data_IF_030887687851
#
_entry.id   IF_030887687851
#
_cell.length_a   1.000
_cell.length_b   1.000
_cell.length_c   1.000
_cell.angle_alpha   90.00
_cell.angle_beta   90.00
_cell.angle_gamma   90.00
#
_symmetry.space_group_name_H-M   'P 1'
#
loop_
_entity.id
_entity.type
_entity.pdbx_description
1 polymer ?
#
# COMPACT_ATOMS: atom_id res chain seq x y z
N UNK A 1 -6.24 4.61 -25.77
CA UNK A 1 -7.01 3.32 -26.43
C UNK A 1 -7.49 2.67 -25.17
N UNK A 2 -8.99 2.49 -25.52
CA UNK A 2 -9.82 1.97 -24.70
C UNK A 2 -9.82 0.70 -23.88
N UNK A 3 -9.00 0.83 -22.39
CA UNK A 3 -9.34 -0.39 -21.31
C UNK A 3 -10.80 -0.97 -21.30
N UNK A 4 -11.64 -0.20 -21.98
CA UNK A 4 -12.85 -0.47 -22.07
C UNK A 4 -13.30 -1.75 -22.47
N UNK A 5 -13.65 -2.52 -22.39
CA UNK A 5 -14.32 -4.03 -22.99
C UNK A 5 -13.32 -5.17 -22.21
N UNK A 6 -12.29 -5.22 -21.67
CA UNK A 6 -10.95 -6.48 -21.26
C UNK A 6 -12.14 -6.83 -20.16
N UNK A 7 -12.04 -8.11 -19.97
CA UNK A 7 -12.68 -9.13 -18.81
C UNK A 7 -12.29 -8.81 -17.45
N UNK A 8 -12.64 -8.56 -16.46
CA UNK A 8 -11.63 -8.04 -15.49
C UNK A 8 -10.63 -9.32 -14.88
N UNK A 9 -9.88 -9.03 -14.39
CA UNK A 9 -8.97 -10.57 -14.37
C UNK A 9 -9.35 -11.35 -13.02
N UNK A 10 -10.04 -11.01 -11.99
CA UNK A 10 -11.02 -11.91 -11.25
C UNK A 10 -12.36 -11.41 -11.25
N UNK A 11 -12.84 -12.20 -10.63
CA UNK A 11 -14.38 -12.73 -10.47
C UNK A 11 -15.55 -11.44 -9.40
N UNK A 12 -14.36 -10.66 -8.42
CA UNK A 12 -14.75 -10.46 -7.55
C UNK A 12 -15.99 -8.83 -8.04
N UNK A 13 -16.91 -8.75 -7.43
CA UNK A 13 -18.61 -7.65 -8.30
C UNK A 13 -18.36 -6.22 -8.14
N UNK A 14 -16.98 -6.13 -6.87
CA UNK A 14 -16.86 -4.70 -6.66
C UNK A 14 -15.55 -4.31 -7.60
N UNK A 15 -14.60 -5.11 -7.78
CA UNK A 15 -13.37 -4.58 -8.61
C UNK A 15 -13.65 -3.64 -10.14
N UNK A 16 -14.86 -3.29 -9.98
CA UNK A 16 -15.16 -2.31 -11.08
C UNK A 16 -14.91 -0.77 -10.53
N UNK A 17 -15.71 -1.13 -9.35
CA UNK A 17 -15.77 0.11 -8.41
C UNK A 17 -14.06 0.79 -8.28
N UNK A 18 -13.30 -0.43 -7.75
CA UNK A 18 -12.08 0.42 -7.10
C UNK A 18 -11.40 0.89 -8.22
N UNK A 19 -11.66 2.13 -8.66
CA UNK A 19 -10.64 3.31 -9.55
C UNK A 19 -9.44 3.00 -9.21
N UNK A 20 -9.24 2.84 -7.77
CA UNK A 20 -7.70 3.10 -7.25
C UNK A 20 -6.80 1.75 -7.99
N UNK A 21 -7.44 0.48 -8.39
CA UNK A 21 -7.08 0.22 -8.85
C UNK A 21 -7.05 -0.11 -10.60
N UNK A 22 -7.77 0.18 -11.03
CA UNK A 22 -7.76 0.49 -12.47
C UNK A 22 -9.21 1.85 -12.70
N UNK A 23 -7.84 2.97 -13.28
CA UNK A 23 -8.70 3.93 -13.64
C UNK A 23 -8.95 4.14 -15.20
N UNK A 24 -10.05 4.27 -15.62
CA UNK A 24 -10.32 4.31 -17.00
C UNK A 24 -10.68 5.87 -17.16
N UNK A 25 -10.63 6.86 -16.61
CA UNK A 25 -11.27 8.03 -16.83
C UNK A 25 -12.78 8.22 -16.70
N UNK A 26 -13.83 6.99 -16.14
CA UNK A 26 -15.02 7.17 -16.96
C UNK A 26 -15.41 8.02 -15.76
N UNK A 27 -15.87 9.39 -16.10
CA UNK A 27 -16.67 10.29 -15.47
C UNK A 27 -17.89 10.34 -15.00
N UNK A 28 -18.99 9.28 -15.48
CA UNK A 28 -20.09 8.56 -15.19
C UNK A 28 -20.03 7.81 -13.65
N UNK A 29 -18.83 7.48 -12.95
CA UNK A 29 -18.50 7.06 -11.73
C UNK A 29 -18.13 8.04 -10.82
N UNK A 30 -17.40 9.10 -11.53
CA UNK A 30 -17.22 10.15 -10.24
C UNK A 30 -16.50 11.21 -11.26
N UNK A 31 -16.76 12.54 -11.00
CA UNK A 31 -16.03 13.87 -11.65
C UNK A 31 -15.70 14.89 -10.60
N UNK A 32 -14.54 14.95 -10.99
CA UNK A 32 -13.11 14.62 -11.65
C UNK A 32 -12.39 13.44 -11.43
N UNK A 33 -12.19 13.20 -12.64
CA UNK A 33 -11.36 11.76 -12.14
C UNK A 33 -10.48 11.48 -13.93
N UNK A 34 -8.85 11.31 -13.95
CA UNK A 34 -8.52 11.04 -15.03
C UNK A 34 -8.14 9.68 -14.83
N UNK A 35 -7.96 8.94 -16.66
CA UNK A 35 -7.37 7.70 -17.10
C UNK A 35 -5.70 7.59 -16.37
N UNK A 36 -5.43 6.54 -15.92
CA UNK A 36 -4.33 6.17 -15.45
C UNK A 36 -3.82 6.26 -14.12
N UNK A 37 -4.67 7.05 -13.22
CA UNK A 37 -4.29 7.48 -12.07
C UNK A 37 -5.27 6.94 -11.30
N UNK A 38 -4.10 5.48 -11.33
CA UNK A 38 -3.99 4.36 -10.07
C UNK A 38 -2.39 4.02 -9.84
N UNK A 39 -2.98 2.29 -9.36
CA UNK A 39 -1.48 2.05 -8.80
C UNK A 39 -1.07 0.94 -9.61
N UNK A 40 -1.51 0.81 -10.83
CA UNK A 40 -1.43 -0.07 -12.08
C UNK A 40 -1.49 -1.66 -11.92
N UNK A 41 -2.59 -2.15 -10.96
CA UNK A 41 -2.03 -3.54 -10.27
C UNK A 41 -1.93 -4.39 -11.25
N UNK A 42 -3.65 -4.41 -12.50
CA UNK A 42 -3.47 -5.43 -13.40
C UNK A 42 -2.74 -6.06 -13.93
N UNK A 43 -1.98 -5.38 -14.14
CA UNK A 43 -0.52 -5.93 -14.90
C UNK A 43 0.31 -6.24 -14.46
N UNK A 44 0.68 -6.22 -13.04
CA UNK A 44 1.40 -6.91 -12.15
C UNK A 44 0.47 -7.85 -11.40
N UNK A 45 -0.57 -8.42 -11.42
CA UNK A 45 -1.16 -9.50 -11.04
C UNK A 45 -0.94 -10.67 -12.37
N UNK A 46 -0.12 -10.48 -13.26
CA UNK A 46 -0.37 -11.06 -14.55
C UNK A 46 1.40 -12.02 -14.17
N UNK A 47 2.14 -11.66 -12.92
CA UNK A 47 3.56 -11.79 -12.40
C UNK A 47 3.50 -12.26 -10.89
N UNK A 48 2.57 -11.58 -10.22
CA UNK A 48 2.03 -12.22 -8.87
C UNK A 48 0.92 -11.83 -8.47
N UNK A 49 0.04 -12.47 -7.29
CA UNK A 49 -0.82 -12.22 -6.67
C UNK A 49 -1.11 -12.65 -5.18
N UNK A 50 0.19 -12.82 -4.98
CA UNK A 50 0.26 -12.76 -3.20
C UNK A 50 1.51 -14.43 -3.11
N UNK A 51 1.44 -14.06 -1.54
CA UNK A 51 2.35 -15.46 -1.19
C UNK A 51 1.92 -15.33 0.45
N UNK A 52 1.38 -16.56 0.95
CA UNK A 52 0.97 -16.61 2.49
C UNK A 52 1.96 -16.49 3.27
N UNK A 53 3.18 -16.74 2.82
CA UNK A 53 3.99 -16.53 3.76
C UNK A 53 4.83 -14.96 4.52
N UNK A 54 3.81 -14.45 3.37
CA UNK A 54 4.20 -12.53 3.74
C UNK A 54 2.98 -12.26 4.90
N UNK A 55 3.82 -11.71 5.82
CA UNK A 55 2.19 -11.47 6.86
C UNK A 55 3.13 -9.58 6.88
N UNK A 56 1.78 -8.93 6.52
CA UNK A 56 1.87 -7.72 6.74
C UNK A 56 0.76 -7.48 8.47
N UNK A 57 1.63 -6.88 9.28
CA UNK A 57 1.16 -6.90 10.64
C UNK A 57 0.44 -5.41 10.47
N UNK A 58 -0.92 -5.29 10.71
CA UNK A 58 -1.66 -3.76 10.70
C UNK A 58 -2.12 -3.69 11.88
N UNK A 59 -1.43 -2.44 12.63
CA UNK A 59 -1.12 -1.64 13.31
C UNK A 59 -2.49 -0.63 13.57
N UNK A 60 -3.61 -1.24 14.23
CA UNK A 60 -5.21 -0.32 13.69
C UNK A 60 -5.77 -0.16 14.98
N UNK A 61 -6.95 -0.14 14.47
CA UNK A 61 -8.03 -0.89 15.03
C UNK A 61 -8.30 -1.92 15.09
N UNK A 62 -9.02 -2.75 15.81
CA UNK A 62 -9.55 -4.28 15.61
C UNK A 62 -9.92 -5.12 14.13
N UNK A 63 -8.98 -5.82 13.27
CA UNK A 63 -9.44 -6.16 11.75
C UNK A 63 -10.78 -7.32 12.16
N UNK A 64 -11.74 -7.48 11.26
CA UNK A 64 -12.95 -7.94 11.64
C UNK A 64 -12.27 -9.69 10.83
N UNK A 65 -11.62 -10.46 11.49
CA UNK A 65 -11.12 -11.17 11.56
C UNK A 65 -12.09 -12.69 10.84
N UNK A 66 -13.51 -12.30 10.70
CA UNK A 66 -14.56 -12.51 10.42
C UNK A 66 -15.01 -12.28 9.36
N UNK A 67 -14.26 -11.64 7.88
CA UNK A 67 -15.43 -10.99 7.41
C UNK A 67 -15.18 -11.50 6.30
N UNK A 68 -16.12 -11.84 5.84
CA UNK A 68 -16.41 -13.05 4.37
C UNK A 68 -15.25 -12.76 3.47
N UNK A 69 -14.94 -11.91 3.35
CA UNK A 69 -13.69 -11.47 2.32
C UNK A 69 -12.11 -11.24 2.71
N UNK A 70 -12.08 -11.28 3.85
CA UNK A 70 -10.45 -11.18 4.52
C UNK A 70 -10.37 -12.53 5.21
N UNK A 71 -11.58 -13.48 5.70
CA UNK A 71 -11.14 -14.57 6.53
C UNK A 71 -10.16 -15.65 6.60
N UNK A 72 -9.93 -15.98 5.17
CA UNK A 72 -8.85 -16.65 4.27
C UNK A 72 -7.59 -15.93 4.20
N UNK A 73 -7.48 -15.26 4.29
CA UNK A 73 -6.13 -14.24 3.75
C UNK A 73 -6.09 -13.91 5.99
N UNK A 74 -6.05 -14.31 6.31
CA UNK A 74 -6.23 -13.98 7.72
C UNK A 74 -4.94 -14.65 8.74
N UNK A 75 -3.73 -13.74 9.00
CA UNK A 75 -2.73 -14.46 9.85
C UNK A 75 -2.89 -15.16 10.92
N UNK A 76 -2.59 -16.88 11.43
CA UNK A 76 -3.33 -17.66 12.43
C UNK A 76 -2.18 -18.03 13.30
N UNK A 77 -1.93 -17.73 14.31
CA UNK A 77 -1.41 -18.90 15.44
C UNK A 77 -1.73 -19.96 15.56
N UNK A 78 -1.19 -21.06 14.77
CA UNK A 78 -1.86 -22.02 15.00
C UNK A 78 -1.28 -23.21 16.18
N UNK A 79 -0.56 -22.31 16.94
CA UNK A 79 -0.17 -23.05 18.54
C UNK A 79 -1.57 -22.40 19.39
N UNK A 80 -1.90 -21.39 19.37
CA UNK A 80 -2.93 -20.72 19.83
C UNK A 80 -4.05 -21.60 19.85
N UNK A 81 -4.87 -21.69 18.01
CA UNK A 81 -5.93 -21.82 17.71
C UNK A 81 -5.88 -23.47 17.99
N UNK A 82 -5.16 -24.30 18.08
CA UNK A 82 -5.19 -25.68 18.64
C UNK A 82 -4.98 -25.69 19.72
N UNK A 83 -4.84 -24.92 20.55
CA UNK A 83 -4.25 -25.05 22.63
C UNK A 83 -5.41 -24.98 23.15
N UNK A 84 -5.00 -24.36 24.36
CA UNK A 84 -6.28 -24.60 25.42
C UNK A 84 -6.51 -23.07 25.47
N UNK A 85 -7.93 -22.61 25.37
CA UNK A 85 -8.51 -21.09 25.74
C UNK A 85 -7.85 -20.98 27.14
N UNK A 86 -7.13 -19.79 27.49
CA UNK A 86 -6.85 -19.22 28.47
C UNK A 86 -4.94 -19.37 29.24
N UNK A 87 -4.69 -20.02 28.08
CA UNK A 87 -2.89 -20.48 28.44
C UNK A 87 -2.22 -20.27 27.17
N UNK A 88 -0.97 -19.71 27.26
CA UNK A 88 -0.39 -19.43 26.44
C UNK A 88 0.29 -20.37 25.82
N UNK A 89 -0.16 -20.84 24.98
CA UNK A 89 0.12 -22.31 24.10
C UNK A 89 1.60 -22.68 23.62
N UNK A 90 2.02 -21.68 23.37
CA UNK A 90 3.36 -21.21 22.23
C UNK A 90 4.85 -20.58 23.20
N UNK A 91 4.00 -20.18 24.52
CA UNK A 91 5.28 -19.47 25.50
C UNK A 91 5.94 -18.13 24.78
N UNK A 92 5.03 -17.34 23.95
CA UNK A 92 5.31 -16.10 23.37
C UNK A 92 5.40 -15.20 24.52
N UNK A 93 4.16 -14.86 25.84
CA UNK A 93 4.00 -13.99 26.77
C UNK A 93 2.23 -13.73 26.11
N UNK A 94 1.67 -13.58 25.35
CA UNK A 94 0.36 -13.66 25.12
C UNK A 94 -0.60 -14.44 24.62
N UNK A 95 -1.84 -14.70 25.54
CA UNK A 95 -2.53 -15.81 26.03
C UNK A 95 -3.85 -15.38 24.69
N UNK A 96 -4.59 -16.36 24.22
CA UNK A 96 -4.96 -16.35 22.79
C UNK A 96 -4.42 -15.93 21.78
N UNK A 97 -3.86 -15.32 21.57
CA UNK A 97 -3.54 -14.76 20.41
C UNK A 97 -3.69 -15.18 19.02
N UNK A 98 -4.90 -15.47 18.83
CA UNK A 98 -5.17 -16.08 17.52
C UNK A 98 -4.90 -16.08 15.99
N UNK A 99 -5.48 -14.38 16.23
CA UNK A 99 -5.43 -13.87 15.07
C UNK A 99 -4.42 -12.69 15.48
N UNK A 100 -3.74 -12.22 16.15
CA UNK A 100 -2.90 -11.20 16.66
C UNK A 100 -3.23 -10.80 18.11
N UNK A 101 -2.74 -9.65 18.40
CA UNK A 101 -3.43 -9.05 19.66
C UNK A 101 -3.74 -7.77 20.02
N UNK A 102 -4.73 -7.42 20.83
CA UNK A 102 -5.19 -6.60 21.72
C UNK A 102 -4.47 -5.67 22.64
N UNK A 103 -3.83 -4.82 22.10
CA UNK A 103 -2.80 -3.95 22.79
C UNK A 103 -3.50 -3.05 23.40
N UNK A 104 -4.70 -2.52 23.05
CA UNK A 104 -5.68 -1.28 23.73
C UNK A 104 -6.32 -2.04 25.09
N UNK A 105 -6.33 -3.31 25.51
CA UNK A 105 -7.06 -3.87 26.32
C UNK A 105 -6.66 -4.97 26.59
N UNK A 106 -5.22 -5.37 26.27
CA UNK A 106 -3.96 -6.42 26.93
C UNK A 106 -4.96 -7.96 26.51
N UNK A 107 -5.57 -8.35 25.84
CA UNK A 107 -5.73 -9.77 25.75
C UNK A 107 -5.89 -10.18 24.08
N UNK A 108 -5.95 -11.29 23.80
CA UNK A 108 -5.77 -12.25 22.58
C UNK A 108 -7.03 -12.02 21.75
N UNK A 109 -8.06 -11.71 22.57
CA UNK A 109 -9.83 -11.31 21.39
C UNK A 109 -9.38 -10.00 20.92
N UNK A 110 -9.55 -9.93 19.07
CA UNK A 110 -9.31 -9.22 18.61
C UNK A 110 -11.09 -8.64 18.69
N UNK A 111 -11.47 -7.09 18.99
CA UNK A 111 -12.66 -6.83 19.15
C UNK A 111 -13.03 -5.79 18.09
N UNK A 112 -14.10 -5.35 17.35
CA UNK A 112 -14.28 -4.73 16.16
C UNK A 112 -16.17 -3.62 16.90
N UNK A 113 -16.48 -3.95 17.55
CA UNK A 113 -17.87 -3.66 17.94
C UNK A 113 -18.51 -2.79 19.17
N UNK A 114 -16.61 -2.43 19.09
CA UNK A 114 -16.60 -1.35 20.92
C UNK A 114 -17.54 0.06 20.27
N UNK A 115 -17.83 0.67 21.32
CA UNK A 115 -18.47 1.79 20.86
C UNK A 115 -17.47 2.58 20.65
N UNK A 116 -17.49 3.38 19.26
CA UNK A 116 -17.12 4.24 18.65
C UNK A 116 -16.13 3.46 17.59
N UNK A 117 -15.66 2.27 17.55
CA UNK A 117 -14.94 1.57 16.80
C UNK A 117 -15.72 2.31 15.41
N UNK A 118 -14.41 2.10 14.04
CA UNK A 118 -14.99 2.61 12.57
C UNK A 118 -15.17 2.02 11.68
N UNK A 119 -14.68 0.76 12.09
CA UNK A 119 -13.87 -0.46 10.98
C UNK A 119 -13.14 0.43 10.35
N UNK A 120 -11.79 0.84 10.55
CA UNK A 120 -10.92 1.71 10.05
C UNK A 120 -9.77 0.63 10.01
N UNK A 121 -9.03 -0.29 11.07
CA UNK A 121 -8.82 -1.20 10.36
C UNK A 121 -8.66 -2.24 9.28
N UNK A 122 -10.03 -3.31 9.68
CA UNK A 122 -10.90 -3.64 8.86
C UNK A 122 -10.88 -3.33 7.32
N UNK A 123 -10.95 -1.77 6.91
CA UNK A 123 -10.65 -1.32 5.94
C UNK A 123 -9.24 -1.03 4.91
N UNK A 124 -8.50 -0.73 6.10
CA UNK A 124 -6.60 -1.05 5.65
C UNK A 124 -6.23 -2.37 5.08
N UNK A 125 -7.14 -3.41 6.17
CA UNK A 125 -6.88 -4.80 5.84
C UNK A 125 -7.18 -5.18 4.67
N UNK A 126 -8.52 -4.55 4.30
CA UNK A 126 -9.17 -5.16 2.51
C UNK A 126 -8.13 -4.62 1.12
N UNK A 127 -7.85 -3.20 1.55
CA UNK A 127 -6.87 -2.86 0.32
C UNK A 127 -5.71 -3.57 0.46
N UNK A 128 -5.25 -4.21 2.10
CA UNK A 128 -4.05 -4.80 1.40
C UNK A 128 -4.50 -6.51 0.86
N UNK A 129 -5.25 -7.12 1.90
CA UNK A 129 -5.41 -8.37 0.89
C UNK A 129 -6.74 -8.83 1.58
N UNK A 130 -7.55 -8.24 0.85
CA UNK A 130 -9.34 -9.04 -0.03
C UNK A 130 -8.77 -10.10 -0.33
N UNK A 131 -9.91 -10.96 -0.25
CA UNK A 131 -9.16 -12.29 -1.36
C UNK A 131 -9.78 -11.82 -2.29
N UNK A 132 -9.08 -12.06 -3.40
CA UNK A 132 -9.64 -12.11 -4.82
C UNK A 132 -9.58 -13.56 -5.52
N UNK A 133 -10.73 -13.33 -6.81
CA UNK A 133 -11.11 -14.29 -7.26
C UNK A 133 -12.31 -15.42 -6.27
N UNK A 134 -12.87 -14.64 -5.40
CA UNK A 134 -13.52 -15.55 -4.53
C UNK A 134 -15.64 -15.21 -4.87
N UNK A 135 -15.63 -14.12 -6.01
CA UNK A 135 -16.64 -14.05 -6.86
C UNK A 135 -17.64 -12.97 -5.63
N UNK A 136 -16.82 -12.64 -4.74
CA UNK A 136 -17.84 -11.68 -3.33
C UNK A 136 -17.01 -10.54 -3.66
N UNK A 137 -17.75 -9.62 -3.05
CA UNK A 137 -16.95 -8.20 -1.91
C UNK A 137 -15.87 -7.17 -3.38
N UNK A 138 -14.59 -7.46 -2.75
CA UNK A 138 -13.95 -6.25 -3.37
C UNK A 138 -12.08 -7.51 -3.39
N UNK A 139 -11.33 -6.82 -4.43
CA UNK A 139 -9.96 -6.87 -4.32
C UNK A 139 -8.91 -6.50 -3.27
N UNK A 140 -7.91 -7.05 -2.78
CA UNK A 140 -7.03 -7.27 -2.33
C UNK A 140 -5.41 -6.95 -3.57
N UNK A 141 -4.52 -6.16 -3.10
CA UNK A 141 -3.90 -5.78 -3.80
C UNK A 141 -3.03 -6.87 -4.11
N UNK A 142 -2.74 -8.02 -2.74
CA UNK A 142 -1.81 -8.68 -2.53
C UNK A 142 -3.07 -9.87 -2.50
N UNK A 143 -3.72 -10.23 -2.22
CA UNK A 143 -4.98 -10.98 -2.19
C UNK A 143 -4.93 -12.16 -2.70
N UNK A 144 -3.96 -12.63 -3.64
CA UNK A 144 -3.97 -13.84 -4.02
C UNK A 144 -4.94 -14.18 -5.46
N UNK A 145 -5.19 -15.48 -5.79
CA UNK A 145 -5.71 -15.95 -6.99
C UNK A 145 -6.98 -16.54 -6.43
N UNK A 146 -7.67 -16.95 -5.40
CA UNK A 146 -8.46 -17.29 -5.21
C UNK A 146 -8.39 -19.00 -4.28
N UNK A 147 -6.96 -19.07 -4.48
CA UNK A 147 -6.51 -20.45 -3.88
C UNK A 147 -5.86 -20.37 -2.41
N UNK A 148 -6.41 -19.42 -1.91
CA UNK A 148 -5.91 -18.75 -0.35
C UNK A 148 -4.68 -18.95 -0.05
N UNK A 149 -3.98 -18.02 -1.38
CA UNK A 149 -2.75 -17.71 -2.27
C UNK A 149 -2.38 -16.37 -1.65
N UNK A 150 -3.41 -15.79 -1.17
CA UNK A 150 -2.97 -14.20 -0.97
C UNK A 150 -2.19 -13.82 0.56
N UNK A 151 -1.62 -12.67 0.81
CA UNK A 151 -0.49 -12.30 1.75
C UNK A 151 -1.36 -12.52 3.06
N UNK A 152 -1.32 -12.52 4.38
CA UNK A 152 -1.62 -12.63 5.41
C UNK A 152 -1.77 -11.35 6.36
N UNK A 153 -2.71 -11.12 7.01
CA UNK A 153 -3.73 -9.93 7.67
C UNK A 153 -2.68 -10.67 8.97
N UNK A 154 -1.79 -9.86 10.15
CA UNK A 154 -1.94 -10.06 11.63
C UNK A 154 -2.63 -8.47 12.14
N UNK A 155 -3.57 -8.54 12.85
CA UNK A 155 -4.13 -7.76 13.34
C UNK A 155 -3.23 -7.70 14.87
N UNK A 156 -2.48 -6.42 15.07
CA UNK A 156 -1.84 -5.86 16.36
C UNK A 156 -3.30 -4.37 16.58
N UNK A 157 -4.00 -4.73 17.31
CA UNK A 157 -5.13 -4.15 17.83
C UNK A 157 -4.55 -2.90 18.82
N UNK A 158 -4.54 -1.61 18.28
CA UNK A 158 -4.26 -0.60 19.23
C UNK A 158 -5.43 0.59 19.92
N UNK A 159 -6.17 0.36 19.08
CA UNK A 159 -7.58 1.27 19.08
C UNK A 159 -8.54 -0.09 18.86
N UNK A 160 -9.46 0.48 20.06
CA UNK A 160 -10.81 -0.81 20.79
C UNK A 160 -12.00 0.38 21.14
N UNK A 161 -12.64 1.26 20.23
CA UNK A 161 -13.62 2.33 20.55
C UNK A 161 -12.79 3.21 21.12
N UNK A 162 -12.97 3.59 22.12
CA UNK A 162 -12.28 4.79 23.46
C UNK A 162 -10.88 3.99 24.29
N UNK A 163 -10.92 3.08 24.21
CA UNK A 163 -9.57 2.72 24.40
C UNK A 163 -8.27 2.89 23.75
N UNK A 164 -7.54 3.51 23.74
CA UNK A 164 -6.27 3.67 23.27
C UNK A 164 -4.96 2.88 23.99
N UNK A 165 -4.15 2.25 23.01
CA UNK A 165 -2.61 1.61 23.40
C UNK A 165 -2.00 2.67 24.27
N UNK A 166 -0.99 3.04 24.81
CA UNK A 166 0.12 3.59 25.62
C UNK A 166 1.30 3.35 25.01
N UNK A 167 2.27 4.50 24.05
CA UNK A 167 3.92 4.24 23.83
C UNK A 167 3.94 2.76 24.25
N UNK A 168 4.65 2.50 25.74
CA UNK A 168 5.08 1.53 25.58
C UNK A 168 4.34 0.30 25.32
N UNK A 169 3.00 0.18 25.05
CA UNK A 169 2.22 -0.72 24.65
C UNK A 169 2.26 -1.09 23.20
N UNK A 170 2.40 0.56 22.59
CA UNK A 170 3.14 0.48 21.00
C UNK A 170 4.28 -0.66 20.55
N UNK A 171 5.13 -0.31 21.34
CA UNK A 171 6.50 -1.00 21.57
C UNK A 171 6.30 -2.63 22.19
N UNK A 172 5.79 -2.96 22.39
CA UNK A 172 5.32 -4.09 23.36
C UNK A 172 5.11 -4.72 21.45
N UNK A 173 3.95 -3.93 20.88
CA UNK A 173 3.32 -4.42 19.63
C UNK A 173 3.80 -4.44 18.47
N UNK A 174 5.16 -4.09 18.51
CA UNK A 174 6.24 -3.83 17.61
C UNK A 174 6.73 -5.13 17.44
N UNK A 175 7.44 -5.22 18.92
CA UNK A 175 8.27 -6.80 19.24
C UNK A 175 7.20 -7.47 18.88
N UNK A 176 5.92 -7.92 19.45
CA UNK A 176 5.24 -8.87 19.03
C UNK A 176 5.10 -9.27 17.36
N UNK A 177 4.91 -8.35 17.02
CA UNK A 177 4.99 -8.38 15.61
C UNK A 177 5.92 -8.80 14.81
N UNK A 178 7.02 -8.27 15.25
CA UNK A 178 8.38 -8.56 15.05
C UNK A 178 8.80 -10.23 14.83
N UNK A 179 8.71 -10.68 16.22
CA UNK A 179 8.73 -12.26 16.93
C UNK A 179 7.74 -12.86 16.19
N UNK A 180 6.28 -12.90 15.70
CA UNK A 180 5.88 -13.55 14.73
C UNK A 180 5.52 -13.54 13.55
N UNK A 181 6.61 -12.72 12.73
CA UNK A 181 7.20 -13.14 11.53
C UNK A 181 6.75 -11.92 10.64
N UNK A 182 6.18 -10.70 11.27
CA UNK A 182 5.98 -9.93 10.28
C UNK A 182 6.26 -9.09 9.11
N UNK A 183 7.00 -9.06 8.15
CA UNK A 183 7.95 -8.90 7.16
C UNK A 183 7.59 -7.00 6.89
N UNK A 184 5.77 -6.44 7.07
CA UNK A 184 5.41 -5.54 6.67
C UNK A 184 4.75 -4.79 8.26
N UNK A 185 4.87 -3.18 8.84
CA UNK A 185 3.89 -2.84 9.86
C UNK A 185 3.39 -2.09 9.05
N UNK A 186 2.01 -1.89 8.79
CA UNK A 186 1.24 -0.92 8.84
C UNK A 186 0.21 -0.12 9.63
N UNK A 187 0.70 0.97 9.28
CA UNK A 187 0.39 1.78 10.21
C UNK A 187 -0.43 3.08 9.65
N UNK A 188 -1.48 3.44 9.94
CA UNK A 188 -2.61 4.37 9.46
C UNK A 188 -2.93 5.08 10.90
N UNK A 189 -1.92 5.43 11.07
CA UNK A 189 -2.49 6.73 12.61
C UNK A 189 -1.24 7.27 12.53
N UNK A 190 -1.20 8.24 13.58
CA UNK A 190 -0.28 9.52 13.73
C UNK A 190 -0.29 10.22 14.78
N UNK A 191 0.82 11.14 15.35
CA UNK A 191 0.32 12.46 15.91
C UNK A 191 -0.50 13.58 14.40
N UNK A 192 -1.13 14.69 15.32
CA UNK A 192 -1.36 15.60 14.43
C UNK A 192 -0.42 16.47 14.42
N UNK A 193 -0.26 16.89 12.86
CA UNK A 193 0.81 17.78 12.40
C UNK A 193 1.13 19.00 13.54
N UNK A 194 2.27 19.51 13.19
CA UNK A 194 3.02 20.26 14.42
C UNK A 194 2.76 19.81 16.19
N UNK A 195 2.37 18.37 16.43
CA UNK A 195 2.21 18.25 17.59
C UNK A 195 4.14 17.59 18.06
N UNK A 196 4.79 16.91 17.02
CA UNK A 196 6.48 16.85 16.77
C UNK A 196 6.97 17.87 15.62
N UNK A 197 7.46 18.41 16.11
CA UNK A 197 8.47 19.22 14.82
C UNK A 197 9.69 19.14 14.40
N UNK A 198 10.56 18.08 15.19
CA UNK A 198 12.04 17.76 15.09
C UNK A 198 12.41 16.23 14.84
N UNK A 199 13.20 15.08 14.25
CA UNK A 199 13.23 14.11 14.64
C UNK A 199 14.37 14.17 16.17
N UNK A 200 15.06 15.36 16.59
CA UNK A 200 15.44 15.30 17.92
C UNK A 200 14.22 15.64 19.25
N UNK A 201 13.03 16.58 18.46
CA UNK A 201 11.83 16.22 20.02
C UNK A 201 11.63 14.68 19.70
N UNK A 202 11.44 14.43 18.75
CA UNK A 202 10.85 12.82 18.70
C UNK A 202 11.35 11.68 19.60
N UNK A 203 12.62 12.41 19.37
CA UNK A 203 13.92 10.47 19.77
C UNK A 203 13.81 10.95 21.72
N UNK A 204 13.66 12.41 21.67
CA UNK A 204 13.34 13.20 23.31
C UNK A 204 12.02 12.18 23.69
N UNK A 205 11.43 12.47 23.01
CA UNK A 205 10.06 11.90 23.74
C UNK A 205 9.73 10.87 23.06
N UNK A 206 10.07 10.22 22.44
CA UNK A 206 9.88 8.59 22.08
C UNK A 206 10.85 7.21 21.70
N UNK A 207 12.27 8.31 22.19
CA UNK A 207 13.14 7.21 21.51
C UNK A 207 12.96 5.86 21.86
N UNK A 208 11.94 5.06 22.87
CA UNK A 208 11.44 3.74 22.81
C UNK A 208 11.18 3.40 21.65
N UNK A 209 10.17 4.07 20.91
CA UNK A 209 9.19 3.91 19.81
C UNK A 209 9.92 3.87 18.47
N UNK A 210 11.27 4.70 18.50
CA UNK A 210 12.13 4.57 17.20
C UNK A 210 12.94 3.24 17.58
N UNK A 211 13.37 3.32 18.95
CA UNK A 211 14.12 2.07 19.03
C UNK A 211 13.65 0.50 18.35
N UNK A 212 12.19 0.37 18.77
CA UNK A 212 11.15 -0.76 18.74
C UNK A 212 11.45 -0.43 16.81
N UNK A 213 11.15 0.32 16.27
CA UNK A 213 10.82 0.48 14.40
C UNK A 213 12.14 0.09 13.99
N UNK A 214 13.92 0.47 14.87
CA UNK A 214 14.93 -0.23 14.38
C UNK A 214 15.03 -1.39 14.58
N UNK A 215 14.69 -2.08 15.56
CA UNK A 215 14.61 -3.52 16.02
C UNK A 215 13.87 -4.13 14.92
N UNK A 216 12.44 -3.86 14.74
CA UNK A 216 11.59 -4.41 13.46
C UNK A 216 11.97 -4.40 12.35
N UNK A 217 12.99 -3.31 11.76
CA UNK A 217 13.44 -2.93 10.66
C UNK A 217 14.67 -3.80 10.46
N UNK A 218 15.20 -4.36 11.17
CA UNK A 218 16.94 -4.96 11.21
C UNK A 218 16.72 -6.34 11.80
N UNK A 219 15.86 -6.85 12.55
CA UNK A 219 15.39 -8.42 12.71
C UNK A 219 15.36 -9.21 11.57
N UNK A 220 15.88 -9.99 11.16
CA UNK A 220 15.70 -11.10 9.90
C UNK A 220 14.83 -12.43 10.45
N UNK A 221 13.60 -12.74 9.34
CA UNK A 221 12.48 -13.37 9.54
C UNK A 221 13.08 -14.53 8.75
N UNK A 222 13.17 -15.76 9.37
CA UNK A 222 13.40 -17.05 8.70
C UNK A 222 12.70 -17.30 7.51
N UNK A 223 12.69 -17.15 6.04
CA UNK A 223 12.38 -17.72 4.93
C UNK A 223 11.85 -16.94 4.16
N UNK A 224 11.76 -15.62 4.94
CA UNK A 224 11.50 -14.03 4.36
C UNK A 224 12.14 -13.73 3.43
N UNK A 225 11.74 -13.16 2.42
CA UNK A 225 12.47 -12.47 0.77
C UNK A 225 12.65 -11.27 1.48
N UNK A 226 12.69 -10.48 2.56
CA UNK A 226 13.57 -9.43 2.96
C UNK A 226 14.31 -9.70 4.65
N UNK A 227 15.43 -9.15 4.52
CA UNK A 227 16.26 -9.33 5.52
C UNK A 227 16.11 -8.56 6.52
N UNK A 228 14.61 -8.30 7.11
CA UNK A 228 14.38 -7.25 8.30
C UNK A 228 13.23 -7.20 7.97
N UNK A 229 12.71 -5.26 8.02
CA UNK A 229 11.35 -5.13 7.60
C UNK A 229 11.31 -4.06 7.21
N UNK A 230 10.02 -3.49 6.94
CA UNK A 230 9.72 -1.96 6.24
C UNK A 230 8.08 -1.57 7.17
N UNK A 231 8.63 -0.33 7.63
CA UNK A 231 7.15 0.51 7.94
C UNK A 231 7.07 1.63 7.39
N UNK A 232 5.71 1.25 7.32
CA UNK A 232 4.85 2.10 6.16
C UNK A 232 3.64 3.05 7.46
N UNK A 233 3.62 4.73 6.75
CA UNK A 233 2.72 5.41 7.91
C UNK A 233 1.76 6.24 7.15
N UNK A 234 0.94 6.58 7.53
CA UNK A 234 0.36 7.91 6.67
C UNK A 234 0.35 8.84 7.01
N UNK A 235 0.73 9.83 6.39
CA UNK A 235 1.22 11.23 6.69
C UNK A 235 0.64 12.01 7.34
N UNK A 236 -0.83 11.74 7.26
CA UNK A 236 -1.75 12.88 8.17
C UNK A 236 -2.30 13.79 7.47
N UNK A 237 -3.91 14.09 8.19
CA UNK A 237 -5.32 14.55 7.80
C UNK A 237 -5.49 15.90 7.35
N UNK A 238 -4.08 17.23 8.61
CA UNK A 238 -4.38 18.14 8.45
C UNK A 238 -4.23 19.59 7.39
N UNK A 239 -4.10 18.58 6.26
CA UNK A 239 -3.77 19.93 5.00
C UNK A 239 -2.42 20.14 5.27
N UNK A 240 -1.60 19.99 6.53
CA UNK A 240 -0.32 20.60 7.17
C UNK A 240 1.01 20.01 6.49
N UNK A 241 2.12 20.07 7.41
CA UNK A 241 3.39 18.97 7.42
C UNK A 241 3.12 17.68 7.91
N UNK A 242 3.64 17.20 7.53
CA UNK A 242 3.88 15.11 7.94
C UNK A 242 4.35 15.24 9.50
N UNK A 243 3.03 14.48 9.75
CA UNK A 243 3.03 14.22 11.34
C UNK A 243 4.17 13.01 11.54
N UNK A 244 4.23 12.84 12.70
CA UNK A 244 5.02 11.80 13.58
C UNK A 244 4.12 10.82 13.94
N UNK A 245 4.38 9.52 13.80
CA UNK A 245 5.85 8.85 13.38
C UNK A 245 6.18 9.35 11.87
N UNK A 246 5.45 9.62 10.85
CA UNK A 246 5.49 9.10 9.52
C UNK A 246 6.44 9.92 8.83
N UNK A 247 6.61 11.14 9.85
CA UNK A 247 7.83 12.08 9.32
C UNK A 247 9.31 11.78 9.69
N UNK A 248 9.72 10.58 10.42
CA UNK A 248 10.50 10.51 11.12
C UNK A 248 11.22 9.21 9.48
N UNK A 249 12.91 9.33 9.68
CA UNK A 249 13.66 8.89 8.37
C UNK A 249 13.26 7.63 8.07
N UNK A 250 13.18 6.66 9.13
CA UNK A 250 13.62 5.56 9.04
C UNK A 250 11.94 4.67 8.58
N UNK A 251 11.03 5.27 8.65
CA UNK A 251 9.68 4.73 8.15
C UNK A 251 9.54 5.61 6.72
N UNK A 252 8.19 5.04 5.87
CA UNK A 252 7.89 5.34 4.88
C UNK A 252 6.91 6.22 5.43
N UNK A 253 6.83 7.68 4.69
CA UNK A 253 5.58 8.35 4.97
C UNK A 253 4.79 8.46 3.65
N UNK A 254 3.57 8.17 3.68
CA UNK A 254 2.48 7.96 2.57
C UNK A 254 1.77 8.99 2.45
N UNK A 255 1.62 10.23 1.32
CA UNK A 255 0.88 11.18 1.01
C UNK A 255 -0.53 10.57 0.12
N UNK A 256 -1.45 11.24 0.34
CA UNK A 256 -3.24 10.78 -0.09
C UNK A 256 -3.34 11.92 -1.85
N UNK A 257 -3.93 11.16 -2.47
CA UNK A 257 -3.83 11.43 -4.04
C UNK A 257 -5.38 11.31 -4.35
N UNK A 258 -6.23 11.89 -4.73
CA UNK A 258 -7.09 12.13 -5.60
C UNK A 258 -7.41 11.50 -6.81
N UNK A 259 -8.75 11.63 -7.22
CA UNK A 259 -8.90 10.54 -8.91
C UNK A 259 -8.26 10.91 -9.91
N UNK A 260 -7.55 11.71 -9.91
CA UNK A 260 -6.97 12.70 -10.94
C UNK A 260 -5.34 13.25 -10.65
N UNK A 261 -4.48 12.48 -9.93
CA UNK A 261 -3.31 12.87 -9.56
C UNK A 261 -2.89 14.19 -8.94
N UNK A 262 -4.10 14.88 -8.29
CA UNK A 262 -4.11 16.11 -7.59
C UNK A 262 -3.48 15.51 -6.33
N UNK A 263 -3.49 16.14 -5.17
CA UNK A 263 -3.50 16.07 -3.72
C UNK A 263 -5.03 15.71 -3.63
N UNK A 264 -5.07 15.02 -2.26
CA UNK A 264 -6.39 14.94 -1.33
C UNK A 264 -6.45 16.13 -0.72
N UNK A 265 -7.60 16.56 -0.83
CA UNK A 265 -7.98 18.33 -0.14
C UNK A 265 -7.25 18.54 1.25
N UNK A 266 -7.27 16.99 2.19
CA UNK A 266 -6.82 16.87 3.73
C UNK A 266 -5.30 16.36 3.70
N UNK A 267 -5.02 16.15 2.56
CA UNK A 267 -3.10 15.13 2.97
C UNK A 267 -2.18 16.00 3.49
N UNK A 268 -1.72 15.75 4.67
CA UNK A 268 -0.39 16.33 5.03
C UNK A 268 0.74 15.53 3.51
N UNK A 269 1.57 17.05 3.47
CA UNK A 269 2.67 17.21 2.44
C UNK A 269 3.89 17.73 3.36
N UNK A 270 5.01 17.61 2.64
CA UNK A 270 6.50 18.59 2.88
C UNK A 270 7.55 17.42 2.74
N UNK A 271 8.79 17.52 3.04
CA UNK A 271 10.04 17.13 2.59
C UNK A 271 10.19 16.19 3.40
N UNK A 272 9.64 15.44 4.35
CA UNK A 272 9.76 14.08 5.10
C UNK A 272 8.31 12.97 4.40
N UNK A 273 7.96 13.21 3.14
CA UNK A 273 7.11 12.60 2.30
C UNK A 273 7.92 11.99 1.46
N UNK A 274 7.92 10.67 1.58
CA UNK A 274 8.23 9.32 0.75
C UNK A 274 7.41 9.37 -0.40
N UNK A 275 6.59 9.11 -0.43
CA UNK A 275 5.94 8.37 -1.21
C UNK A 275 4.11 8.90 -1.56
N UNK A 276 3.13 8.49 -2.51
CA UNK A 276 2.17 9.11 -2.83
C UNK A 276 1.34 7.92 -3.32
N UNK A 277 -0.12 7.81 -2.75
CA UNK A 277 -1.13 6.69 -3.71
C UNK A 277 -2.28 7.10 -3.16
N UNK A 278 -3.08 6.39 -3.59
CA UNK A 278 -4.91 6.74 -3.86
C UNK A 278 -5.17 6.95 -2.82
N UNK A 279 -5.48 7.95 -2.31
CA UNK A 279 -6.72 7.86 -0.68
C UNK A 279 -7.84 8.94 -0.84
N UNK A 280 -8.17 8.81 -1.84
CA UNK A 280 -9.53 9.39 -2.51
C UNK A 280 -10.07 11.08 -1.98
N UNK A 281 -11.13 11.77 -1.98
CA UNK A 281 -11.40 12.49 -1.42
C UNK A 281 -12.51 12.74 -2.13
N UNK A 282 -13.38 12.97 -0.48
CA UNK A 282 -14.77 13.06 -0.23
C UNK A 282 -15.45 14.91 -0.44
N UNK A 283 -14.41 15.59 -0.72
CA UNK A 283 -14.81 17.46 -0.63
C UNK A 283 -14.44 17.72 -2.03
N UNK A 284 -13.58 16.96 -2.92
CA UNK A 284 -13.28 17.21 -3.96
C UNK A 284 -14.33 17.17 -5.19
N UNK A 285 -15.29 16.01 -5.20
CA UNK A 285 -16.39 15.83 -6.30
C UNK A 285 -17.55 16.32 -6.01
N UNK A 286 -18.52 16.47 -7.28
CA UNK A 286 -19.22 17.18 -7.26
C UNK A 286 -20.36 16.24 -6.70
N UNK A 287 -21.44 17.03 -6.15
CA UNK A 287 -22.47 15.99 -5.52
C UNK A 287 -22.04 15.07 -4.10
N UNK A 288 -20.46 15.55 -3.85
CA UNK A 288 -20.06 14.66 -2.68
C UNK A 288 -19.98 13.05 -2.71
N UNK A 289 -19.49 12.72 -4.01
CA UNK A 289 -20.22 11.24 -4.68
C UNK A 289 -18.74 10.69 -3.74
N UNK A 290 -19.09 9.53 -3.46
CA UNK A 290 -18.28 8.46 -2.35
C UNK A 290 -17.49 7.92 -3.32
N UNK A 291 -17.74 7.38 -5.07
CA UNK A 291 -17.03 6.78 -5.77
C UNK A 291 -16.01 7.05 -6.28
N UNK A 292 -15.42 8.51 -5.68
CA UNK A 292 -14.30 9.37 -5.46
C UNK A 292 -13.26 9.19 -4.37
N UNK A 293 -13.93 8.06 -3.05
CA UNK A 293 -13.03 7.77 -2.19
C UNK A 293 -12.34 6.10 -2.30
N UNK A 294 -11.38 5.37 -0.99
CA UNK A 294 -11.46 4.31 -1.53
C UNK A 294 -12.44 2.95 -0.94
N UNK A 295 -12.95 1.76 -2.10
CA UNK A 295 -13.71 0.85 -1.68
C UNK A 295 -12.93 0.25 -1.33
N UNK A 296 -13.23 -0.60 0.41
CA UNK A 296 -12.87 -1.42 0.86
C UNK A 296 -13.55 -2.41 1.64
N UNK A 297 -13.72 -2.99 2.78
CA UNK A 297 -14.14 -4.00 3.65
C UNK A 297 -14.22 -2.99 4.66
N UNK A 298 -15.24 -3.51 5.38
CA UNK A 298 -15.61 -2.55 6.82
C UNK A 298 -16.72 -3.50 7.52
N UNK A 299 -17.02 -3.25 8.52
CA UNK A 299 -17.98 -3.96 9.59
C UNK A 299 -19.32 -4.26 9.19
N UNK A 300 -20.16 -5.41 9.63
CA UNK A 300 -21.20 -5.67 8.93
C UNK A 300 -22.15 -4.88 9.32
N UNK A 301 -21.78 -4.29 10.10
CA UNK A 301 -23.17 -2.75 10.37
C UNK A 301 -23.52 -1.71 9.42
N UNK A 302 -21.87 -1.26 8.98
CA UNK A 302 -21.52 -0.80 7.66
C UNK A 302 -22.00 -1.21 6.87
N UNK A 303 -22.39 -2.67 6.45
CA UNK A 303 -22.94 -3.25 5.22
C UNK A 303 -21.50 -3.88 4.58
N UNK A 304 -20.27 -4.17 5.37
CA UNK A 304 -19.59 -5.03 4.67
C UNK A 304 -18.27 -4.28 4.07
N UNK A 305 -18.97 -3.46 2.86
CA UNK A 305 -17.80 -2.47 2.35
C UNK A 305 -18.47 -1.22 2.02
N UNK A 306 -17.67 -0.20 2.03
CA UNK A 306 -18.10 1.34 2.15
C UNK A 306 -16.46 2.12 1.68
N UNK A 307 -16.58 3.22 1.23
CA UNK A 307 -15.96 4.14 0.95
C UNK A 307 -15.60 4.82 1.85
N UNK A 308 -14.01 5.22 2.18
CA UNK A 308 -13.57 6.38 3.33
C UNK A 308 -12.19 6.45 2.12
N UNK A 309 -11.99 7.88 2.90
CA UNK A 309 -11.19 8.55 2.50
C UNK A 309 -9.99 9.16 2.98
N UNK A 310 -8.87 9.12 3.14
CA UNK A 310 -8.10 9.77 4.03
C UNK A 310 -6.38 9.02 3.75
N UNK A 311 -5.29 10.05 3.95
CA UNK A 311 -4.00 9.00 4.50
C UNK A 311 -3.92 7.69 4.55
N UNK A 312 -4.80 7.59 5.99
CA UNK A 312 -4.61 6.21 6.14
C UNK A 312 -5.66 5.01 5.04
N UNK A 313 -6.27 5.24 3.90
CA UNK A 313 -6.59 4.85 3.13
C UNK A 313 -5.37 4.64 1.47
N UNK A 314 -4.77 5.86 1.65
CA UNK A 314 -3.11 5.69 1.25
C UNK A 314 -1.95 4.67 1.03
N UNK A 315 -1.90 4.72 2.72
CA UNK A 315 -1.01 3.87 3.16
C UNK A 315 -0.87 2.34 3.36
N UNK A 316 -1.88 1.89 3.03
CA UNK A 316 -2.28 0.66 3.04
C UNK A 316 -2.16 -0.05 1.15
N UNK A 317 -2.32 0.93 0.16
CA UNK A 317 -1.82 0.55 -0.85
C UNK A 317 -0.01 0.77 -1.12
N UNK A 318 0.93 1.39 -0.29
CA UNK A 318 1.97 1.09 -0.63
C UNK A 318 2.34 -0.14 0.00
N UNK A 319 1.28 -0.66 1.28
CA UNK A 319 1.42 -1.82 2.08
C UNK A 319 1.24 -2.99 1.56
N UNK A 320 0.48 -3.07 0.56
CA UNK A 320 -0.06 -4.01 -0.72
C UNK A 320 0.79 -4.25 -1.61
N UNK A 321 1.17 -3.16 -2.37
CA UNK A 321 2.22 -3.28 -3.33
C UNK A 321 3.64 -3.84 -2.64
N UNK A 322 3.89 -2.87 -1.52
CA UNK A 322 5.34 -3.94 -0.93
C UNK A 322 4.62 -5.40 -0.70
N UNK A 323 3.83 -5.64 0.11
CA UNK A 323 3.58 -7.04 0.32
C UNK A 323 3.51 -8.18 -1.29
N UNK A 324 3.19 -7.67 -2.34
CA UNK A 324 2.69 -8.06 -3.59
C UNK A 324 4.98 -8.05 -4.26
N UNK A 325 5.46 -7.36 -4.02
CA UNK A 325 6.85 -7.16 -4.57
C UNK A 325 7.43 -8.36 -3.67
N UNK A 326 7.20 -8.37 -2.21
CA UNK A 326 8.02 -9.32 -1.41
C UNK A 326 7.73 -10.87 -1.97
N UNK A 327 5.94 -11.36 -2.13
CA UNK A 327 5.76 -12.34 -2.80
C UNK A 327 6.18 -12.30 -4.06
N UNK A 328 6.27 -11.70 -4.59
CA UNK A 328 6.96 -12.06 -6.68
C UNK A 328 8.58 -12.12 -6.00
N UNK A 329 9.01 -11.26 -5.23
CA UNK A 329 10.68 -11.65 -5.00
C UNK A 329 11.07 -13.44 -3.97
N UNK A 330 10.06 -13.49 -3.72
CA UNK A 330 9.60 -15.24 -2.97
C UNK A 330 9.77 -16.63 -4.03
N UNK A 331 8.87 -15.56 -5.23
CA UNK A 331 8.78 -16.91 -6.59
C UNK A 331 9.78 -16.58 -7.11
N UNK A 332 10.63 -15.61 -7.20
CA UNK A 332 11.52 -15.54 -8.06
C UNK A 332 13.15 -16.26 -7.45
N UNK A 333 13.07 -16.43 -5.57
CA UNK A 333 14.05 -16.93 -4.76
C UNK A 333 15.00 -15.81 -4.66
N UNK A 334 14.80 -14.35 -4.80
CA UNK A 334 15.34 -13.16 -4.26
C UNK A 334 14.98 -12.71 -2.94
N UNK A 335 16.08 -12.34 -2.26
CA UNK A 335 16.26 -11.88 -1.13
C UNK A 335 17.03 -10.39 -1.29
N UNK A 336 16.19 -9.67 -0.23
CA UNK A 336 16.84 -8.35 -0.01
C UNK A 336 16.99 -7.59 1.35
N UNK A 337 18.27 -6.50 1.19
CA UNK A 337 18.29 -5.89 2.58
C UNK A 337 16.74 -4.89 2.68
N UNK A 338 16.63 -4.32 3.75
CA UNK A 338 15.54 -3.12 4.22
C UNK A 338 15.52 -2.05 3.44
N UNK A 339 16.74 -1.76 3.14
CA UNK A 339 17.54 0.09 2.48
C UNK A 339 17.24 -0.37 1.30
N UNK A 340 17.31 -1.56 0.31
CA UNK A 340 17.34 -2.00 -1.01
C UNK A 340 16.21 -2.19 -1.34
N UNK A 341 15.17 -3.02 -0.64
CA UNK A 341 13.52 -3.01 -0.83
C UNK A 341 12.84 -1.53 -0.66
N UNK A 342 13.48 -1.07 0.28
CA UNK A 342 12.63 0.63 0.57
C UNK A 342 12.71 1.44 -0.37
N UNK A 343 13.88 1.75 -1.28
CA UNK A 343 14.75 2.52 -2.21
C UNK A 343 13.85 2.28 -3.46
N UNK A 344 13.69 0.42 -3.86
CA UNK A 344 13.07 0.02 -4.98
C UNK A 344 11.68 0.47 -4.73
N UNK A 345 10.49 0.58 -3.82
CA UNK A 345 9.67 0.77 -3.32
C UNK A 345 9.05 2.19 -3.63
N UNK A 346 10.41 2.97 -3.27
CA UNK A 346 9.89 4.75 -3.40
C UNK A 346 10.33 5.13 -5.05
N UNK A 347 11.56 4.28 -5.75
CA UNK A 347 11.37 4.39 -7.23
C UNK A 347 10.08 3.78 -8.08
N UNK A 348 9.29 2.78 -7.70
CA UNK A 348 8.41 2.23 -8.23
C UNK A 348 7.26 3.52 -8.19
N UNK A 349 7.20 4.41 -8.72
CA UNK A 349 6.09 5.41 -8.85
C UNK A 349 6.19 5.98 -10.52
N UNK A 350 4.91 6.66 -10.46
CA UNK A 350 4.82 7.48 -11.68
C UNK A 350 4.87 9.11 -11.28
N UNK A 351 5.49 9.85 -11.84
CA UNK A 351 5.86 11.33 -11.73
C UNK A 351 4.55 12.23 -11.48
N UNK A 352 4.11 12.97 -10.56
CA UNK A 352 3.21 13.61 -10.07
C UNK A 352 3.20 15.30 -10.80
N UNK A 353 4.39 15.44 -10.67
CA UNK A 353 5.01 17.17 -11.14
C UNK A 353 4.21 18.05 -12.48
N UNK A 354 3.80 17.30 -13.53
CA UNK A 354 3.04 17.56 -14.51
C UNK A 354 1.79 17.75 -14.10
N UNK A 355 1.13 17.47 -13.04
CA UNK A 355 -0.16 17.43 -12.62
C UNK A 355 -0.49 18.42 -11.36
N UNK A 356 0.94 18.95 -11.16
CA UNK A 356 1.15 19.79 -9.73
C UNK A 356 1.06 21.50 -10.58
N UNK A 357 -0.37 21.67 -11.18
CA UNK A 357 -0.07 23.02 -11.53
C UNK A 357 -1.15 23.15 -11.27
N UNK A 358 -1.46 24.98 -11.69
CA UNK A 358 -2.63 25.66 -11.30
C UNK A 358 -3.26 25.61 -9.75
N UNK A 359 -4.84 26.01 -9.94
CA UNK A 359 -5.42 25.90 -8.84
C UNK A 359 -6.75 24.30 -8.52
N UNK A 360 -6.60 24.02 -7.46
CA UNK A 360 -7.82 22.71 -7.38
C UNK A 360 -8.87 23.65 -6.96
N UNK A 361 -10.06 23.37 -7.40
CA UNK A 361 -11.09 24.00 -6.64
C UNK A 361 -12.16 22.46 -5.65
N UNK A 362 -12.34 22.68 -4.56
CA UNK A 362 -12.85 21.94 -3.91
C UNK A 362 -14.35 22.51 -3.18
N UNK A 363 -14.89 21.70 -2.51
CA UNK A 363 -16.26 22.03 -1.86
C UNK A 363 -16.06 23.24 -0.47
N UNK A 364 -14.61 23.42 -0.25
CA UNK A 364 -14.32 23.82 1.07
C UNK A 364 -13.27 25.02 0.87
N UNK A 365 -13.19 25.27 -0.71
CA UNK A 365 -12.18 25.96 -1.03
C UNK A 365 -11.47 25.64 -2.47
N UNK A 366 -10.09 26.50 -2.14
CA UNK A 366 -9.21 26.21 -3.23
C UNK A 366 -7.87 25.76 -2.93
N UNK A 367 -6.96 24.97 -3.52
CA UNK A 367 -5.57 24.14 -3.62
C UNK A 367 -5.11 25.14 -4.49
N UNK A 368 -3.24 25.64 -3.72
CA UNK A 368 -2.62 25.94 -5.33
C UNK A 368 -1.47 24.91 -5.46
N UNK A 369 -2.04 23.98 -6.51
CA UNK A 369 -1.22 22.98 -6.45
C UNK A 369 0.48 22.85 -6.37
N UNK A 370 0.89 24.20 -7.06
CA UNK A 370 2.20 24.25 -7.00
C UNK A 370 2.97 24.12 -6.04
N UNK A 371 2.64 24.46 -4.64
CA UNK A 371 2.72 24.49 -3.40
C UNK A 371 2.99 22.89 -3.11
N UNK A 372 2.65 22.00 -3.85
CA UNK A 372 2.94 20.62 -3.57
C UNK A 372 4.13 20.21 -3.83
N UNK A 373 4.65 20.67 -5.19
CA UNK A 373 5.69 20.17 -6.06
C UNK A 373 6.60 19.94 -5.05
N UNK A 374 7.41 18.92 -5.41
CA UNK A 374 8.66 18.02 -4.34
C UNK A 374 7.92 17.44 -3.15
N UNK A 375 6.62 17.94 -2.79
CA UNK A 375 6.39 17.88 -1.24
C UNK A 375 5.47 16.48 -0.99
N UNK A 376 5.17 15.73 -2.02
CA UNK A 376 4.62 14.59 -2.32
C UNK A 376 5.14 12.99 -2.23
N UNK A 377 6.50 13.45 -1.47
CA UNK A 377 7.32 12.18 -2.17
C UNK A 377 7.93 11.58 -3.28
N UNK A 378 8.46 10.81 -3.61
CA UNK A 378 8.78 10.31 -4.91
C UNK A 378 7.91 10.56 -6.20
N UNK A 379 6.85 10.32 -6.23
CA UNK A 379 5.45 9.91 -6.90
C UNK A 379 4.77 9.05 -6.52
N UNK A 380 3.53 8.70 -7.14
CA UNK A 380 2.23 7.83 -7.34
C UNK A 380 2.82 6.38 -7.51
N UNK A 381 3.13 5.58 -6.34
CA UNK A 381 3.46 4.20 -6.18
C UNK A 381 2.78 3.48 -7.42
N UNK A 382 3.88 2.32 -8.33
CA UNK A 382 2.63 1.66 -9.25
C UNK A 382 3.20 0.16 -8.97
N UNK A 383 2.36 -0.59 -9.01
CA UNK A 383 2.50 -1.97 -8.64
C UNK A 383 3.45 -2.83 -9.87
N UNK A 384 2.82 -2.70 -11.05
CA UNK A 384 3.74 -3.15 -12.07
C UNK A 384 4.91 -2.70 -12.20
N UNK A 385 5.50 -1.37 -11.85
CA UNK A 385 7.30 -1.02 -11.92
C UNK A 385 7.59 -1.61 -10.67
N UNK A 386 6.96 -2.15 -9.59
CA UNK A 386 7.77 -2.45 -8.14
C UNK A 386 7.65 -4.13 -8.55
N UNK A 387 7.50 -4.54 -9.34
CA UNK A 387 7.70 -6.32 -9.70
C UNK A 387 8.27 -6.00 -10.79
N UNK A 388 8.29 -5.59 -11.45
CA UNK A 388 9.50 -5.02 -12.53
C UNK A 388 10.90 -4.75 -12.03
N UNK A 389 11.18 -3.74 -10.92
CA UNK A 389 11.95 -3.26 -10.24
C UNK A 389 12.65 -4.99 -9.27
N UNK A 390 11.69 -5.64 -8.90
CA UNK A 390 11.94 -7.31 -8.13
C UNK A 390 12.83 -7.83 -9.12
N UNK A 391 12.09 -7.92 -10.47
CA UNK A 391 12.64 -8.82 -11.31
C UNK A 391 13.76 -7.99 -11.78
N UNK A 392 14.33 -7.49 -11.58
CA UNK A 392 15.84 -6.85 -12.03
C UNK A 392 15.32 -6.34 -13.69
N UNK A 393 14.21 -6.25 -13.96
CA UNK A 393 14.06 -5.63 -15.16
C UNK A 393 13.12 -3.99 -15.38
N UNK A 394 14.03 -2.87 -16.19
CA UNK A 394 13.09 -1.89 -15.84
C UNK A 394 12.04 -1.57 -16.29
N UNK A 395 10.72 -1.29 -15.76
CA UNK A 395 9.49 -0.56 -15.87
C UNK A 395 10.04 0.60 -17.30
N UNK A 396 9.24 0.73 -18.82
CA UNK A 396 9.87 2.03 -18.83
C UNK A 396 8.40 2.38 -19.66
N UNK A 397 7.79 3.92 -19.20
CA UNK A 397 6.78 4.69 -19.72
C UNK A 397 7.41 4.82 -21.66
N UNK A 398 6.38 4.61 -22.27
CA UNK A 398 6.50 5.44 -23.65
C UNK A 398 5.69 6.13 -23.76
N UNK A 399 5.64 7.44 -24.06
CA UNK A 399 4.44 8.43 -24.76
C UNK A 399 3.93 8.02 -26.18
N UNK A 400 2.71 7.79 -26.53
CA UNK A 400 2.20 7.80 -28.06
C UNK A 400 2.83 9.01 -28.53
N UNK A 401 3.01 8.36 -29.94
CA UNK A 401 4.13 9.00 -31.22
C UNK A 401 5.08 10.14 -30.07
N UNK A 402 6.09 9.74 -29.48
CA UNK A 402 7.36 10.26 -28.65
C UNK A 402 8.53 9.01 -28.56
N UNK A 403 9.61 10.01 -29.33
CA UNK A 403 10.49 8.47 -29.06
C UNK A 403 10.34 8.54 -27.51
N UNK A 404 11.18 7.22 -26.82
CA UNK A 404 11.78 7.35 -25.91
C UNK A 404 12.79 6.52 -26.35
N UNK A 405 14.38 7.12 -25.83
CA UNK A 405 15.37 6.32 -25.59
C UNK A 405 16.11 6.37 -24.32
N UNK A 406 16.49 4.97 -24.52
CA UNK A 406 16.46 4.11 -22.72
C UNK A 406 18.38 3.46 -23.11
N UNK A 407 18.85 3.91 -21.83
CA UNK A 407 20.31 3.76 -22.19
C UNK A 407 20.10 2.13 -21.45
N UNK A 408 20.46 1.20 -22.23
CA UNK A 408 20.73 -0.08 -21.66
C UNK A 408 21.94 -0.36 -20.91
N UNK A 409 23.07 0.12 -21.40
CA UNK A 409 24.35 0.15 -20.14
C UNK A 409 23.83 0.32 -18.70
N UNK A 410 22.65 0.96 -18.43
CA UNK A 410 22.22 1.35 -16.90
C UNK A 410 21.91 0.03 -16.36
N UNK A 411 21.26 -0.48 -17.14
CA UNK A 411 20.66 -2.16 -16.56
C UNK A 411 21.31 -3.20 -16.59
N UNK A 412 22.17 -3.31 -18.13
CA UNK A 412 22.69 -4.58 -18.44
C UNK A 412 24.47 -4.50 -18.88
N UNK A 413 24.87 -3.34 -18.31
CA UNK A 413 26.44 -3.26 -18.42
C UNK A 413 26.49 -3.12 -20.01
N UNK A 414 28.11 -3.04 -20.85
CA UNK A 414 28.49 -2.84 -21.90
C UNK A 414 27.26 -3.93 -23.10
N UNK A 415 26.59 -3.47 -23.71
CA UNK A 415 25.76 -4.50 -24.84
C UNK A 415 25.94 -4.12 -26.51
N UNK A 416 26.68 -2.97 -26.71
CA UNK A 416 27.12 -3.14 -27.76
C UNK A 416 28.07 -4.22 -28.55
N UNK A 417 28.20 -5.60 -28.31
CA UNK A 417 28.39 -6.54 -28.68
C UNK A 417 27.32 -7.59 -29.07
N UNK A 418 26.11 -7.20 -28.17
CA UNK A 418 25.24 -7.94 -28.05
C UNK A 418 23.68 -7.47 -29.40
N UNK A 419 22.81 -8.72 -29.80
CA UNK A 419 21.72 -8.36 -30.21
C UNK A 419 20.53 -7.89 -29.36
N UNK A 420 19.75 -6.78 -29.54
CA UNK A 420 19.02 -6.67 -28.50
C UNK A 420 17.68 -6.40 -29.93
N UNK A 421 16.30 -7.49 -29.06
CA UNK A 421 15.11 -7.50 -29.97
C UNK A 421 13.88 -6.54 -29.00
N UNK A 422 13.27 -6.11 -29.87
CA UNK A 422 11.48 -6.11 -28.53
C UNK A 422 11.02 -6.82 -29.14
N UNK A 423 10.35 -7.85 -27.99
CA UNK A 423 9.21 -9.14 -27.70
C UNK A 423 8.25 -8.62 -27.77
N UNK A 424 7.14 -7.95 -28.40
CA UNK A 424 6.26 -8.19 -28.20
C UNK A 424 5.09 -8.68 -29.60
N UNK A 425 3.59 -9.16 -29.08
CA UNK A 425 3.14 -10.08 -29.94
C UNK A 425 2.86 -9.18 -31.23
N UNK A 426 2.46 -9.43 -32.26
CA UNK A 426 2.40 -8.82 -33.42
C UNK A 426 0.64 -7.82 -33.64
N UNK A 427 -0.17 -8.53 -32.83
CA UNK A 427 -1.06 -7.52 -32.98
C UNK A 427 -0.79 -6.63 -31.99
N UNK A 428 -0.13 -6.65 -30.56
CA UNK A 428 0.19 -5.10 -30.21
C UNK A 428 1.30 -4.08 -30.85
N UNK A 429 1.82 -5.37 -32.11
CA UNK A 429 3.34 -4.02 -32.75
C UNK A 429 2.01 -3.03 -33.48
N UNK A 430 1.17 -3.98 -34.67
CA UNK A 430 0.25 -3.44 -35.72
C UNK A 430 -0.45 -2.47 -34.76
N UNK A 431 -1.27 -2.56 -34.15
CA UNK A 431 -2.18 -2.21 -33.07
C UNK A 431 -1.67 -0.43 -32.61
N UNK A 432 -0.46 -0.59 -32.23
CA UNK A 432 0.11 0.50 -31.74
C UNK A 432 1.72 1.19 -32.61
N UNK A 433 1.67 0.38 -33.55
CA UNK A 433 2.70 1.20 -34.48
C UNK A 433 3.99 0.83 -34.41
N UNK A 434 4.50 0.46 -33.10
CA UNK A 434 5.63 0.65 -32.54
C UNK A 434 6.42 0.35 -33.23
N UNK A 435 7.95 0.74 -33.64
CA UNK A 435 9.15 0.96 -33.78
C UNK A 435 9.94 0.85 -32.84
N UNK A 436 11.34 -0.14 -33.28
CA UNK A 436 12.11 -0.27 -32.23
C UNK A 436 13.65 -0.21 -33.11
N UNK A 437 14.53 0.57 -32.18
CA UNK A 437 15.72 1.01 -32.54
C UNK A 437 16.75 0.57 -31.70
N UNK A 438 17.90 0.04 -32.19
CA UNK A 438 19.39 -0.36 -31.05
C UNK A 438 20.26 0.63 -31.74
N UNK A 439 21.40 1.95 -30.77
CA UNK A 439 22.38 2.38 -31.45
C UNK A 439 23.11 2.10 -30.10
N UNK A 440 24.55 1.75 -30.57
CA UNK A 440 25.31 1.45 -29.30
C UNK A 440 25.09 0.83 -28.17
N UNK A 441 24.71 1.58 -27.09
CA UNK A 441 24.11 1.48 -25.63
C UNK A 441 22.65 1.64 -25.32
N UNK A 442 22.09 2.78 -26.27
CA UNK A 442 21.01 3.00 -26.50
C UNK A 442 19.51 2.32 -27.24
N UNK A 443 18.81 2.20 -26.78
CA UNK A 443 17.53 1.39 -26.99
C UNK A 443 16.72 2.71 -27.77
N UNK A 444 15.82 2.91 -28.93
CA UNK A 444 14.78 3.71 -28.72
C UNK A 444 13.33 3.45 -29.42
N UNK A 445 12.44 3.67 -28.41
CA UNK A 445 11.00 3.13 -28.89
C UNK A 445 9.84 4.45 -29.28
N UNK A 446 9.35 3.90 -30.31
CA UNK A 446 8.58 5.40 -31.01
C UNK A 446 7.37 4.74 -30.89
#
# INVERSE_FOLDING_TARGET
NTRSGETPKFNDPMLNKQWHYKNTGDETLVSPIKEGCDINVEPAWEFCTGDPSIIVAVMDEGVMYKHEDLAANMWVNQAELNGQKGVDDDGNGYVDDVYGYNFAKDQGDITWTDPEDSGHGTHVAGTISAVNNNGIGVCGIAGGSGNNDGVKIMSIQIFAGRYQSTISRNVDAIYYATSMGASILQCSWGLMSGAINSDEQYLDERSIEANAFAHFINTKRPGSPLNGGIIIFAAGNEAGACGYPAAYPSVVCVTSLSTDFTPSVFTNYGMPADIAAPGGDLYYHKNHSDAGQVLSTVLKLDGMYAYMSGTSMSCPHVSGVAALGLSYAKQLGKTFEPDEFRDMVLASVNDLDPYLTGVKKHNNGTMNLVEYKGKMGSGMIDAYKMLMAVRGTPAITVEQDKPTTISLSKYYGDVTALSCTLEVSDAVKDKLGLTFTVEGNNATIT
#
